data_IF_785522878555
#
_entry.id   IF_785522878555
#
_cell.length_a   1.000
_cell.length_b   1.000
_cell.length_c   1.000
_cell.angle_alpha   90.00
_cell.angle_beta   90.00
_cell.angle_gamma   90.00
#
_symmetry.space_group_name_H-M   'P 1'
#
loop_
_entity.id
_entity.type
_entity.pdbx_description
1 polymer ?
#
# COMPACT_ATOMS: atom_id res chain seq x y z
N UNK A 1 -38.97 11.27 20.53
CA UNK A 1 -37.88 11.45 21.45
C UNK A 1 -36.62 10.85 20.04
N UNK A 2 -36.15 11.77 19.72
CA UNK A 2 -34.91 11.88 18.36
C UNK A 2 -33.79 11.51 19.07
N UNK A 3 -33.31 10.27 18.99
CA UNK A 3 -32.08 9.67 18.97
C UNK A 3 -30.94 10.32 18.21
N UNK A 4 -30.63 11.28 18.61
CA UNK A 4 -29.12 11.88 17.75
C UNK A 4 -27.90 11.23 18.38
N UNK A 5 -27.35 10.05 17.71
CA UNK A 5 -26.24 9.70 17.62
C UNK A 5 -25.36 10.96 17.07
N UNK A 6 -24.44 11.15 18.29
CA UNK A 6 -23.50 12.06 17.67
C UNK A 6 -22.56 11.09 17.74
N UNK A 7 -22.19 11.36 16.25
CA UNK A 7 -20.87 10.79 16.12
C UNK A 7 -19.49 11.81 16.15
N UNK A 8 -19.14 11.46 17.32
CA UNK A 8 -17.83 12.40 18.18
C UNK A 8 -17.13 12.48 16.19
N UNK A 9 -16.38 13.84 15.64
CA UNK A 9 -15.95 13.56 15.04
C UNK A 9 -14.91 12.91 15.03
N UNK A 10 -13.71 11.90 14.27
CA UNK A 10 -12.55 11.53 14.41
C UNK A 10 -11.33 12.45 15.06
N UNK A 11 -11.79 13.53 14.32
CA UNK A 11 -10.70 14.28 15.44
C UNK A 11 -10.47 14.52 16.78
N UNK A 12 -11.81 14.28 17.58
CA UNK A 12 -11.43 14.11 19.18
C UNK A 12 -11.35 12.79 19.03
N UNK A 13 -11.12 11.78 18.86
CA UNK A 13 -11.16 10.42 19.40
C UNK A 13 -10.14 10.05 19.85
N UNK A 14 -9.64 9.64 21.06
CA UNK A 14 -8.61 8.91 21.88
C UNK A 14 -7.41 8.68 20.61
N UNK A 15 -5.69 8.95 21.00
CA UNK A 15 -4.81 8.66 20.45
C UNK A 15 -4.74 6.89 20.27
N UNK A 16 -5.27 6.53 21.56
CA UNK A 16 -5.63 4.72 21.30
C UNK A 16 -6.28 4.36 20.12
N UNK A 17 -7.59 5.22 20.28
CA UNK A 17 -8.74 4.80 19.31
C UNK A 17 -8.14 4.78 17.94
N UNK A 18 -7.31 6.19 17.27
CA UNK A 18 -7.06 6.75 16.47
C UNK A 18 -5.57 5.30 16.37
N UNK A 19 -4.97 4.85 16.73
CA UNK A 19 -4.06 4.08 16.34
C UNK A 19 -4.38 2.99 16.23
N UNK A 20 -5.80 2.36 17.14
CA UNK A 20 -6.17 0.96 16.40
C UNK A 20 -7.03 1.07 15.43
N UNK A 21 -7.46 2.23 15.16
CA UNK A 21 -7.94 2.45 13.50
C UNK A 21 -7.25 2.48 12.37
N UNK A 22 -5.75 2.82 12.64
CA UNK A 22 -4.96 2.56 12.21
C UNK A 22 -4.85 0.89 11.70
N UNK A 23 -4.70 0.83 12.59
CA UNK A 23 -4.04 -0.87 12.68
C UNK A 23 -5.50 -1.77 12.01
N UNK A 24 -6.61 -1.32 11.89
CA UNK A 24 -8.10 -1.87 11.13
C UNK A 24 -7.24 -1.77 9.62
N UNK A 25 -7.32 -0.08 9.58
CA UNK A 25 -7.07 -0.06 7.88
C UNK A 25 -5.88 -0.87 7.62
N UNK A 26 -4.48 -0.60 8.10
CA UNK A 26 -2.99 -1.63 7.47
C UNK A 26 -3.83 -2.82 7.45
N UNK A 27 -4.32 -4.03 8.35
CA UNK A 27 -4.82 -5.06 8.15
C UNK A 27 -5.83 -4.99 7.08
N UNK A 28 -6.75 -4.37 6.68
CA UNK A 28 -7.61 -4.15 5.60
C UNK A 28 -6.68 -4.18 4.17
N UNK A 29 -5.61 -3.00 4.53
CA UNK A 29 -5.03 -3.33 3.18
C UNK A 29 -3.48 -4.48 3.29
N UNK A 30 -3.60 -5.02 3.84
CA UNK A 30 -2.45 -6.41 3.75
C UNK A 30 -3.35 -7.70 3.21
N UNK A 31 -4.50 -7.55 3.79
CA UNK A 31 -5.59 -8.87 3.40
C UNK A 31 -6.12 -8.85 2.12
N UNK A 32 -6.04 -7.41 1.84
CA UNK A 32 -6.59 -7.12 -0.13
C UNK A 32 -5.76 -7.63 -0.49
N UNK A 33 -4.44 -6.79 -0.60
CA UNK A 33 -3.09 -7.26 -1.32
C UNK A 33 -3.03 -8.31 -1.95
N UNK A 34 -2.85 -9.05 -0.45
CA UNK A 34 -2.78 -10.48 -0.38
C UNK A 34 -3.08 -11.26 -1.51
N UNK A 35 -4.87 -10.82 -0.86
CA UNK A 35 -5.81 -11.51 -2.42
C UNK A 35 -5.49 -11.53 -3.45
N UNK A 36 -5.61 -10.02 -3.87
CA UNK A 36 -4.77 -9.43 -5.17
C UNK A 36 -3.99 -10.09 -6.11
N UNK A 37 -2.68 -10.10 -4.81
CA UNK A 37 -1.76 -10.83 -5.47
C UNK A 37 -1.68 -12.01 -5.98
N UNK A 38 -2.26 -13.07 -5.00
CA UNK A 38 -2.06 -14.79 -4.55
C UNK A 38 -3.34 -15.14 -5.63
N UNK A 39 -4.56 -14.81 -5.47
CA UNK A 39 -5.18 -15.81 -5.88
C UNK A 39 -5.69 -14.94 -7.11
N UNK A 40 -5.75 -13.50 -7.77
CA UNK A 40 -6.04 -13.13 -9.29
C UNK A 40 -4.26 -12.91 -9.99
N UNK A 41 -3.52 -11.93 -9.39
CA UNK A 41 -2.70 -11.83 -10.16
C UNK A 41 -1.54 -13.11 -10.54
N UNK A 42 -0.81 -14.26 -9.65
CA UNK A 42 -0.18 -15.08 -9.69
C UNK A 42 -0.89 -16.39 -10.13
N UNK A 43 -2.40 -16.35 -10.09
CA UNK A 43 -2.90 -16.79 -10.61
C UNK A 43 -3.49 -16.96 -11.77
N UNK A 44 -3.46 -15.71 -12.96
CA UNK A 44 -4.26 -15.74 -14.04
C UNK A 44 -3.09 -15.03 -15.04
N UNK A 45 -2.13 -14.21 -14.56
CA UNK A 45 -1.20 -14.31 -15.28
C UNK A 45 -0.21 -15.03 -15.52
N UNK A 46 0.42 -15.35 -17.02
CA UNK A 46 1.58 -16.38 -16.98
C UNK A 46 2.94 -15.30 -17.73
N UNK A 47 3.79 -15.11 -17.14
CA UNK A 47 5.00 -14.21 -17.07
C UNK A 47 5.12 -14.02 -18.70
N UNK A 48 5.58 -15.15 -19.31
CA UNK A 48 6.06 -15.10 -20.87
C UNK A 48 5.19 -15.69 -21.79
N UNK A 49 3.33 -16.16 -21.26
CA UNK A 49 2.73 -16.62 -22.27
C UNK A 49 1.42 -15.71 -22.48
N UNK A 50 1.65 -14.52 -23.31
CA UNK A 50 0.68 -13.58 -23.51
C UNK A 50 -0.79 -14.35 -24.57
N UNK A 51 -1.00 -15.92 -24.60
CA UNK A 51 -2.32 -16.18 -25.05
C UNK A 51 -2.72 -17.06 -23.81
N UNK A 52 -1.88 -17.99 -23.22
CA UNK A 52 -2.48 -18.28 -21.93
C UNK A 52 -2.77 -17.26 -21.09
N UNK A 53 -1.97 -15.78 -20.59
CA UNK A 53 -2.34 -15.04 -19.88
C UNK A 53 -3.91 -14.71 -20.49
N UNK A 54 -3.84 -13.76 -21.69
CA UNK A 54 -5.55 -13.42 -22.48
C UNK A 54 -6.49 -14.71 -21.76
N UNK A 55 -6.25 -15.98 -22.01
CA UNK A 55 -7.25 -16.76 -22.03
C UNK A 55 -8.24 -16.90 -20.56
N UNK A 56 -6.72 -16.98 -19.61
CA UNK A 56 -7.14 -17.38 -18.06
C UNK A 56 -7.90 -15.83 -17.95
N UNK A 57 -7.51 -14.58 -18.48
CA UNK A 57 -7.87 -13.71 -17.87
C UNK A 57 -9.73 -13.36 -18.59
N UNK A 58 -9.82 -14.01 -19.73
CA UNK A 58 -11.20 -13.82 -20.17
C UNK A 58 -11.95 -15.03 -19.70
N UNK A 59 -11.51 -15.80 -19.46
CA UNK A 59 -12.17 -17.27 -18.81
C UNK A 59 -12.74 -16.71 -17.13
N UNK A 60 -11.82 -15.99 -16.40
CA UNK A 60 -12.41 -15.19 -15.21
C UNK A 60 -12.45 -13.78 -14.78
N UNK A 61 -13.16 -13.46 -15.65
CA UNK A 61 -13.47 -12.29 -16.12
C UNK A 61 -14.20 -11.07 -14.85
N UNK A 62 -14.79 -11.95 -14.17
CA UNK A 62 -15.50 -11.40 -12.20
C UNK A 62 -13.81 -11.51 -11.75
N UNK A 63 -13.73 -12.79 -11.59
CA UNK A 63 -12.37 -12.74 -10.46
C UNK A 63 -11.24 -11.78 -11.32
N UNK A 64 -10.86 -11.22 -12.28
CA UNK A 64 -10.16 -10.24 -12.29
C UNK A 64 -10.98 -8.50 -12.21
N UNK A 65 -11.91 -8.09 -12.50
CA UNK A 65 -12.85 -7.18 -11.92
C UNK A 65 -12.79 -6.86 -10.32
N UNK A 66 -12.73 -7.93 -9.58
CA UNK A 66 -12.58 -8.46 -8.41
C UNK A 66 -11.53 -7.59 -7.68
N UNK A 67 -10.24 -8.18 -8.62
CA UNK A 67 -8.84 -7.55 -8.26
C UNK A 67 -8.41 -6.50 -8.86
N UNK A 68 -9.14 -5.63 -9.40
CA UNK A 68 -9.20 -4.13 -9.48
C UNK A 68 -10.01 -3.70 -8.40
N UNK A 69 -11.29 -4.02 -8.07
CA UNK A 69 -12.02 -3.69 -6.59
C UNK A 69 -10.99 -3.54 -5.51
N UNK A 70 -10.11 -4.97 -5.30
CA UNK A 70 -9.25 -4.80 -4.23
C UNK A 70 -8.22 -4.19 -4.53
N UNK A 71 -7.62 -3.43 -5.49
CA UNK A 71 -6.68 -2.39 -5.21
C UNK A 71 -7.47 -1.12 -5.26
N UNK A 72 -8.65 -0.53 -5.05
CA UNK A 72 -9.34 0.45 -4.87
C UNK A 72 -9.38 0.55 -3.46
N UNK A 73 -10.13 -0.83 -2.84
CA UNK A 73 -10.04 -0.87 -1.64
C UNK A 73 -8.43 -0.54 -0.59
N UNK A 74 -7.87 -1.46 -1.14
CA UNK A 74 -6.76 -1.57 -0.59
C UNK A 74 -6.36 -0.12 -0.44
N UNK A 75 -6.00 0.98 -1.63
CA UNK A 75 -6.04 2.53 -1.79
C UNK A 75 -6.23 3.56 -1.04
N UNK A 76 -7.84 3.21 -1.21
CA UNK A 76 -8.50 3.77 -0.07
C UNK A 76 -8.27 3.86 1.46
N UNK A 77 -8.19 2.34 2.10
CA UNK A 77 -7.68 2.03 3.35
C UNK A 77 -5.98 2.39 3.59
N UNK A 78 -5.24 2.09 2.48
CA UNK A 78 -4.20 3.44 2.73
C UNK A 78 -3.81 4.09 2.86
N UNK A 79 -5.19 5.61 2.43
CA UNK A 79 -4.96 6.97 2.43
C UNK A 79 -5.73 7.27 3.98
N UNK A 80 -6.44 6.09 4.61
CA UNK A 80 -7.21 6.47 5.88
C UNK A 80 -6.03 5.99 6.70
N UNK A 81 -5.21 5.30 6.99
CA UNK A 81 -4.15 5.19 7.39
C UNK A 81 -3.17 5.51 7.43
N UNK A 82 -2.57 6.70 6.14
CA UNK A 82 -1.28 7.73 6.21
C UNK A 82 -2.30 9.09 6.48
N UNK A 83 -3.39 9.68 6.94
CA UNK A 83 -3.86 10.42 7.50
C UNK A 83 -3.67 10.19 9.32
N UNK A 84 -4.16 8.88 9.47
CA UNK A 84 -4.09 9.03 10.83
C UNK A 84 -2.49 8.66 11.60
N UNK A 85 -1.78 7.91 10.58
CA UNK A 85 -0.46 7.89 11.09
C UNK A 85 0.48 9.40 11.03
N UNK A 86 -0.04 10.01 10.08
CA UNK A 86 0.26 11.84 10.46
C UNK A 86 0.03 12.52 11.51
N UNK A 87 -1.69 12.10 12.04
CA UNK A 87 -1.86 12.53 13.07
C UNK A 87 -1.66 11.87 14.29
N UNK A 88 -1.11 10.81 14.35
CA UNK A 88 -0.19 9.89 15.67
C UNK A 88 1.12 10.55 15.80
N UNK A 89 2.05 11.06 14.56
CA UNK A 89 3.20 11.46 14.73
C UNK A 89 3.83 12.75 14.58
N UNK A 90 2.29 13.20 14.33
CA UNK A 90 2.16 14.90 14.26
C UNK A 90 3.37 15.29 15.83
N UNK A 91 2.87 14.76 17.00
CA UNK A 91 3.93 15.63 18.07
C UNK A 91 4.96 14.87 18.31
N UNK A 92 5.10 13.65 17.47
CA UNK A 92 6.76 13.59 17.42
C UNK A 92 7.14 14.30 16.25
N UNK A 93 7.32 15.21 15.21
CA UNK A 93 8.02 15.61 14.38
C UNK A 93 6.70 16.18 12.84
N UNK A 94 6.27 17.03 13.37
CA UNK A 94 5.54 17.62 12.43
C UNK A 94 5.51 17.82 10.77
N UNK A 95 6.94 18.15 10.77
CA UNK A 95 7.54 18.44 9.13
C UNK A 95 7.47 17.21 8.84
N UNK A 96 8.62 16.45 9.54
CA UNK A 96 8.68 14.82 8.93
C UNK A 96 7.56 13.83 8.82
N UNK A 97 6.53 14.42 9.88
CA UNK A 97 5.28 13.79 9.59
C UNK A 97 4.45 13.61 8.27
N UNK A 98 4.53 15.58 8.16
CA UNK A 98 4.09 15.91 6.80
C UNK A 98 4.57 14.97 5.80
N UNK A 99 6.19 15.23 5.90
CA UNK A 99 7.25 14.66 3.99
C UNK A 99 6.75 13.14 4.30
N UNK A 100 6.18 12.59 4.99
CA UNK A 100 6.38 11.59 5.04
C UNK A 100 5.02 10.78 4.64
N UNK A 101 3.83 11.36 4.97
CA UNK A 101 2.26 11.46 4.22
C UNK A 101 2.39 11.75 2.84
N UNK A 102 2.82 12.87 2.44
CA UNK A 102 3.26 13.59 1.00
C UNK A 102 4.09 11.79 0.43
N UNK A 103 5.01 11.67 0.57
CA UNK A 103 5.45 10.38 0.15
C UNK A 103 4.77 9.18 -0.32
N UNK A 104 3.82 8.78 1.00
CA UNK A 104 2.50 8.18 0.82
C UNK A 104 1.56 8.13 -0.06
N UNK A 105 1.16 9.27 -0.01
CA UNK A 105 0.01 9.89 -1.75
C UNK A 105 0.92 9.76 -2.38
N UNK A 106 1.92 10.13 -2.41
CA UNK A 106 2.62 9.98 -4.02
C UNK A 106 2.53 8.47 -4.85
N UNK A 107 3.37 7.88 -3.92
CA UNK A 107 2.96 5.86 -3.85
C UNK A 107 1.59 5.63 -3.99
N UNK A 108 0.69 6.01 -3.63
CA UNK A 108 -0.65 5.57 -3.95
C UNK A 108 -1.06 5.99 -5.29
N UNK A 109 -0.99 7.52 -5.81
CA UNK A 109 -1.48 7.81 -6.99
C UNK A 109 -0.53 7.12 -7.53
N UNK A 110 0.56 6.58 -7.86
CA UNK A 110 1.60 6.15 -9.08
C UNK A 110 0.40 4.68 -8.99
N UNK A 111 0.49 3.88 -7.65
CA UNK A 111 -0.03 3.16 -7.78
C UNK A 111 -1.66 2.35 -8.42
N UNK A 112 -2.38 4.01 -8.27
CA UNK A 112 -3.74 3.90 -8.61
C UNK A 112 -3.84 4.24 -10.09
N UNK A 113 -2.59 4.84 -10.40
CA UNK A 113 -2.43 5.32 -11.66
C UNK A 113 -2.42 3.46 -12.55
N UNK A 114 -1.16 2.86 -12.10
CA UNK A 114 -0.82 1.44 -12.13
C UNK A 114 -1.85 0.52 -12.59
N UNK A 115 -3.01 0.68 -11.83
CA UNK A 115 -4.36 -0.57 -11.78
C UNK A 115 -4.89 -0.02 -12.74
N UNK A 116 -4.74 1.07 -13.55
CA UNK A 116 -5.38 1.37 -14.44
C UNK A 116 -5.25 0.44 -16.07
N UNK A 117 -3.83 0.46 -16.01
CA UNK A 117 -3.31 -0.96 -16.73
C UNK A 117 -3.81 -1.99 -16.30
N UNK A 118 -4.12 -2.89 -15.43
CA UNK A 118 -5.29 -3.92 -14.88
C UNK A 118 -5.89 -4.15 -15.69
N UNK A 119 -7.08 -3.19 -15.97
CA UNK A 119 -8.30 -2.93 -17.08
C UNK A 119 -7.94 -3.04 -18.70
N UNK A 120 -6.56 -3.00 -19.01
CA UNK A 120 -6.72 -2.91 -20.44
C UNK A 120 -6.86 -4.60 -20.80
N UNK A 121 -6.39 -5.51 -20.29
CA UNK A 121 -6.71 -6.71 -21.26
C UNK A 121 -8.18 -6.67 -21.33
N UNK A 122 -8.88 -6.59 -20.57
CA UNK A 122 -10.37 -6.50 -20.73
C UNK A 122 -10.57 -5.43 -21.89
N UNK A 123 -9.64 -4.24 -22.13
CA UNK A 123 -10.44 -3.87 -23.31
C UNK A 123 -9.60 -3.80 -24.39
N UNK A 124 -8.59 -4.70 -24.18
CA UNK A 124 -7.94 -5.00 -25.63
C UNK A 124 -8.74 -6.43 -26.27
N UNK A 125 -8.65 -7.20 -25.48
CA UNK A 125 -9.79 -8.52 -25.64
C UNK A 125 -10.93 -8.78 -25.89
N UNK A 126 -11.57 -7.83 -25.25
CA UNK A 126 -13.14 -7.38 -25.86
C UNK A 126 -14.00 -7.08 -27.13
N UNK A 127 -14.84 -7.54 -27.45
CA UNK A 127 -15.51 -7.72 -28.86
C UNK A 127 -15.63 -6.13 -29.60
N UNK A 128 -14.54 -5.41 -29.27
CA UNK A 128 -15.02 -3.62 -29.45
C UNK A 128 -14.84 -3.76 -31.28
N UNK A 129 -15.12 -3.11 -31.91
CA UNK A 129 -15.15 -2.91 -33.65
C UNK A 129 -14.23 -2.75 -34.04
N UNK A 130 -13.35 -1.38 -33.36
CA UNK A 130 -12.19 -0.91 -33.68
C UNK A 130 -10.73 -1.65 -33.48
N UNK A 131 -11.06 -2.72 -32.60
CA UNK A 131 -10.12 -3.95 -32.82
C UNK A 131 -9.60 -4.87 -33.73
N UNK A 132 -10.50 -5.39 -34.58
CA UNK A 132 -10.90 -6.51 -35.86
C UNK A 132 -9.50 -5.68 -36.52
N UNK A 133 -8.63 -4.61 -36.49
CA UNK A 133 -7.80 -4.44 -37.73
C UNK A 133 -6.60 -5.10 -37.31
N UNK A 134 -6.71 -5.39 -35.66
CA UNK A 134 -5.52 -6.23 -34.96
C UNK A 134 -5.44 -7.12 -35.54
N UNK A 135 -4.59 -8.26 -35.31
CA UNK A 135 -4.83 -10.02 -35.24
C UNK A 135 -4.85 -10.40 -33.90
N UNK A 136 -5.54 -11.39 -33.50
CA UNK A 136 -5.63 -11.72 -31.88
C UNK A 136 -4.47 -12.20 -30.85
N UNK A 137 -3.29 -12.79 -31.53
CA UNK A 137 -1.83 -12.94 -31.10
C UNK A 137 -1.55 -11.28 -30.70
N UNK A 138 -1.78 -10.29 -31.53
CA UNK A 138 -1.33 -8.94 -31.60
C UNK A 138 -1.80 -8.19 -30.57
N UNK A 139 -3.06 -8.10 -29.90
CA UNK A 139 -3.93 -7.71 -28.90
C UNK A 139 -4.01 -8.84 -27.61
N UNK A 140 -2.96 -10.34 -27.64
CA UNK A 140 -2.54 -10.70 -25.96
C UNK A 140 -1.45 -10.29 -26.31
N UNK A 141 -0.56 -9.67 -27.20
CA UNK A 141 1.02 -9.44 -26.74
C UNK A 141 0.45 -7.92 -25.81
N UNK A 142 -0.03 -7.14 -26.82
CA UNK A 142 -0.11 -6.03 -25.95
C UNK A 142 -1.11 -5.76 -24.97
N UNK A 143 -1.90 -6.58 -24.27
CA UNK A 143 -2.64 -7.10 -23.18
C UNK A 143 -1.26 -7.49 -22.03
N UNK A 144 -0.40 -8.17 -22.40
CA UNK A 144 0.53 -8.67 -21.47
C UNK A 144 1.72 -7.58 -21.05
N UNK A 145 2.23 -6.83 -22.26
CA UNK A 145 2.72 -5.44 -22.53
C UNK A 145 2.40 -4.51 -21.36
N UNK A 146 1.03 -4.29 -21.29
CA UNK A 146 0.26 -3.51 -20.55
C UNK A 146 0.54 -4.08 -18.78
N UNK A 147 0.56 -5.08 -18.75
CA UNK A 147 0.47 -5.58 -17.44
C UNK A 147 2.22 -5.51 -16.85
N UNK A 148 2.82 -5.29 -17.75
CA UNK A 148 4.43 -5.30 -17.34
C UNK A 148 4.99 -4.10 -17.15
N UNK A 149 4.04 -3.28 -18.06
CA UNK A 149 4.20 -1.80 -17.73
C UNK A 149 3.33 -1.20 -15.81
N UNK A 150 2.59 -1.98 -16.05
CA UNK A 150 2.04 -1.55 -14.65
C UNK A 150 2.61 -2.00 -13.22
N UNK A 151 3.64 -3.91 -13.69
CA UNK A 151 3.97 -3.99 -12.89
C UNK A 151 5.29 -3.20 -12.68
N UNK A 152 5.93 -2.50 -13.71
CA UNK A 152 7.21 -1.85 -13.63
C UNK A 152 7.10 -0.31 -13.21
N UNK A 153 5.91 0.23 -13.26
CA UNK A 153 5.77 1.38 -12.42
C UNK A 153 5.26 1.29 -10.83
N UNK A 154 4.31 0.08 -10.55
CA UNK A 154 4.44 -0.16 -9.25
C UNK A 154 5.77 -0.49 -8.67
N UNK A 155 6.84 -1.22 -9.35
CA UNK A 155 8.00 -1.55 -8.63
C UNK A 155 8.84 -0.54 -8.44
N UNK A 156 9.26 0.05 -9.74
CA UNK A 156 10.28 1.03 -9.77
C UNK A 156 9.72 2.82 -9.23
N UNK A 157 8.68 2.88 -9.17
CA UNK A 157 8.19 3.93 -8.95
C UNK A 157 7.36 4.08 -7.22
N UNK A 158 6.67 3.52 -7.66
CA UNK A 158 5.49 3.09 -6.59
C UNK A 158 6.23 2.48 -5.16
N UNK A 159 7.04 1.45 -5.34
CA UNK A 159 7.55 0.73 -3.76
C UNK A 159 8.83 1.84 -3.10
N UNK A 160 9.32 2.68 -4.23
CA UNK A 160 10.53 3.87 -4.37
C UNK A 160 9.65 4.60 -2.94
N UNK A 161 9.12 5.12 -3.85
CA UNK A 161 8.25 5.87 -3.02
C UNK A 161 7.48 5.67 -1.41
N UNK A 162 7.55 4.64 -1.54
CA UNK A 162 6.55 3.43 -0.45
C UNK A 162 7.29 3.67 0.47
N UNK A 163 9.18 2.99 0.27
CA UNK A 163 10.04 2.81 0.58
C UNK A 163 10.32 3.94 1.59
N UNK A 164 10.26 5.41 0.57
CA UNK A 164 11.04 6.80 1.50
C UNK A 164 9.80 6.81 2.52
N UNK A 165 8.59 6.56 2.13
CA UNK A 165 7.94 6.53 3.22
C UNK A 165 7.71 5.78 4.59
N UNK A 166 8.08 4.45 4.55
CA UNK A 166 8.74 3.78 5.46
C UNK A 166 9.66 3.78 6.81
N UNK A 167 10.44 4.53 5.87
CA UNK A 167 11.77 4.98 6.24
C UNK A 167 11.68 6.22 7.27
N UNK A 168 10.97 6.82 6.70
CA UNK A 168 10.40 8.14 7.85
C UNK A 168 9.47 7.82 8.63
N UNK A 169 8.37 6.87 8.82
CA UNK A 169 7.73 6.23 9.37
C UNK A 169 8.39 5.60 10.75
N UNK A 170 9.63 4.65 10.30
CA UNK A 170 10.38 4.14 10.79
C UNK A 170 11.38 4.39 11.91
N UNK A 171 11.40 6.26 11.24
CA UNK A 171 12.40 7.42 12.06
C UNK A 171 11.60 8.05 13.00
N UNK A 172 9.70 8.44 12.58
CA UNK A 172 9.15 8.59 13.65
C UNK A 172 9.10 7.80 14.60
N UNK A 173 8.92 6.56 14.40
CA UNK A 173 8.71 5.64 15.50
C UNK A 173 9.88 5.38 16.20
N UNK A 174 11.01 5.39 16.07
CA UNK A 174 12.47 5.60 16.95
C UNK A 174 12.46 6.51 17.54
N UNK A 175 12.10 8.01 17.33
CA UNK A 175 12.07 9.58 18.09
C UNK A 175 11.14 9.37 18.84
N UNK A 176 9.48 8.61 19.11
CA UNK A 176 8.72 8.49 19.73
C UNK A 176 8.54 7.59 20.99
N UNK A 177 7.97 8.21 21.80
CA UNK A 177 7.95 7.50 23.43
C UNK A 177 7.05 6.47 23.72
N UNK A 178 5.82 6.35 22.68
CA UNK A 178 4.53 5.88 22.80
C UNK A 178 4.19 4.36 22.13
N UNK A 179 6.06 4.00 20.99
CA UNK A 179 5.64 2.98 20.52
C UNK A 179 7.21 2.43 20.80
N UNK A 180 7.44 0.99 20.92
CA UNK A 180 8.17 0.22 20.73
C UNK A 180 9.52 0.66 19.61
N UNK A 181 10.65 0.91 19.99
CA UNK A 181 11.98 1.27 19.17
C UNK A 181 11.96 0.18 17.89
N UNK A 182 11.49 -1.29 18.12
CA UNK A 182 12.09 -2.04 17.57
C UNK A 182 10.92 -2.60 16.22
N UNK A 183 9.74 -2.19 16.41
CA UNK A 183 9.11 -1.32 15.74
C UNK A 183 9.34 -0.45 14.55
N UNK A 184 9.67 0.50 15.03
CA UNK A 184 10.90 1.47 14.00
C UNK A 184 12.11 0.86 13.33
N UNK A 185 12.77 0.05 14.22
CA UNK A 185 14.57 -0.76 13.22
C UNK A 185 13.62 -1.94 12.13
N UNK A 186 12.28 -2.02 12.21
CA UNK A 186 11.53 -2.88 11.45
C UNK A 186 11.40 -2.68 10.24
N UNK A 187 10.73 -0.55 10.24
CA UNK A 187 10.02 0.02 9.24
C UNK A 187 11.44 0.56 8.68
N UNK A 188 12.35 0.99 8.95
CA UNK A 188 13.35 1.56 8.88
C UNK A 188 14.26 0.51 7.29
N UNK A 189 14.11 -0.46 8.17
CA UNK A 189 14.47 -1.71 7.54
C UNK A 189 13.78 -2.27 6.62
N UNK A 190 12.40 -2.44 6.34
CA UNK A 190 11.28 -2.33 5.03
C UNK A 190 11.41 -1.60 4.52
N UNK A 191 11.69 -0.17 4.43
CA UNK A 191 12.10 1.21 3.58
C UNK A 191 13.07 1.03 2.71
N UNK A 192 14.28 0.81 3.97
CA UNK A 192 15.53 0.42 3.11
C UNK A 192 15.15 -0.90 1.52
N UNK A 193 14.81 -1.64 2.04
CA UNK A 193 14.54 -2.89 1.14
C UNK A 193 13.59 -2.22 -0.42
N UNK A 194 12.70 -1.38 0.22
CA UNK A 194 11.94 -0.82 -1.05
C UNK A 194 12.09 -0.08 -1.90
N UNK A 195 13.86 0.72 -1.15
CA UNK A 195 14.45 1.87 -2.17
C UNK A 195 15.31 0.96 -2.93
N UNK A 196 15.91 -0.12 -2.57
CA UNK A 196 16.51 -1.15 -3.23
C UNK A 196 15.99 -1.40 -4.84
N UNK A 197 14.69 -0.97 -4.81
CA UNK A 197 14.17 -1.19 -6.05
C UNK A 197 14.50 -0.71 -7.01
N UNK A 198 15.45 0.75 -6.91
CA UNK A 198 15.87 1.69 -8.05
C UNK A 198 17.07 1.10 -8.53
N UNK A 199 17.54 0.00 -8.19
CA UNK A 199 18.82 -1.01 -8.78
C UNK A 199 18.30 -2.49 -9.54
N UNK A 200 17.59 -3.06 -10.59
CA UNK A 200 17.42 -3.87 -10.71
C UNK A 200 18.43 -4.94 -10.88
N UNK A 201 19.74 -4.57 -10.65
CA UNK A 201 21.12 -5.62 -10.34
C UNK A 201 20.95 -5.77 -8.63
N UNK A 202 21.19 -5.29 -8.07
CA UNK A 202 20.47 -5.30 -6.78
C UNK A 202 19.49 -5.96 -6.10
N UNK A 203 18.03 -6.00 -6.77
CA UNK A 203 17.12 -6.75 -6.91
C UNK A 203 17.05 -8.30 -6.53
N UNK A 204 17.84 -8.61 -8.27
CA UNK A 204 18.09 -10.11 -8.77
C UNK A 204 19.22 -10.31 -7.72
N UNK A 205 20.18 -9.93 -7.40
CA UNK A 205 20.94 -10.40 -6.17
C UNK A 205 20.50 -10.79 -5.02
N UNK A 206 19.52 -10.48 -4.02
CA UNK A 206 18.69 -10.05 -2.96
C UNK A 206 17.47 -10.81 -3.04
N UNK A 207 16.72 -11.40 -3.99
CA UNK A 207 15.85 -12.19 -3.95
C UNK A 207 16.13 -13.75 -3.61
N UNK A 208 15.38 -14.33 -2.95
CA UNK A 208 13.67 -14.20 -2.80
C UNK A 208 13.79 -13.04 -1.47
N UNK A 209 15.00 -12.48 -0.82
CA UNK A 209 14.98 -12.24 0.56
C UNK A 209 14.48 -10.98 0.92
N UNK A 210 14.06 -9.76 -0.39
CA UNK A 210 14.40 -8.81 -0.35
C UNK A 210 12.74 -8.40 0.25
N UNK A 211 11.74 -9.27 -0.24
CA UNK A 211 10.38 -8.51 0.66
C UNK A 211 10.26 -9.21 1.99
N UNK A 212 10.81 -9.95 2.84
CA UNK A 212 11.69 -10.34 4.09
C UNK A 212 11.17 -9.16 5.41
N UNK A 213 12.11 -8.57 4.95
CA UNK A 213 11.89 -7.23 5.57
C UNK A 213 10.63 -6.15 5.83
N UNK A 214 10.12 -5.89 4.52
CA UNK A 214 8.58 -5.76 4.25
C UNK A 214 7.70 -6.27 4.79
N UNK A 215 7.58 -7.41 4.55
CA UNK A 215 6.27 -8.22 5.26
C UNK A 215 7.00 -8.33 6.74
N UNK A 216 7.84 -8.46 7.41
CA UNK A 216 7.90 -8.28 8.57
C UNK A 216 7.66 -7.42 9.32
N UNK A 217 8.48 -5.97 8.91
CA UNK A 217 8.22 -5.00 9.42
C UNK A 217 6.70 -4.39 9.38
N UNK A 218 5.98 -4.48 8.50
CA UNK A 218 4.33 -3.80 8.43
C UNK A 218 3.58 -4.99 8.55
N UNK A 219 3.50 -6.09 9.18
CA UNK A 219 2.97 -6.95 9.44
C UNK A 219 3.37 -6.69 10.93
N UNK A 220 3.93 -6.56 11.75
CA UNK A 220 4.60 -6.42 13.14
C UNK A 220 3.71 -5.14 13.77
N UNK A 221 3.92 -4.28 12.99
CA UNK A 221 3.44 -2.74 13.21
C UNK A 221 1.81 -2.90 12.96
N UNK A 222 1.16 -3.13 12.24
CA UNK A 222 -0.21 -3.64 11.88
C UNK A 222 -0.35 -4.02 12.64
N UNK A 223 -0.16 -5.23 13.29
CA UNK A 223 -0.50 -5.97 14.60
C UNK A 223 -0.56 -5.73 15.68
N UNK A 224 0.74 -4.62 16.34
CA UNK A 224 1.11 -3.47 17.48
C UNK A 224 -0.26 -3.10 17.68
N UNK A 225 -0.31 -1.70 16.43
CA UNK A 225 -1.22 -1.04 16.37
C UNK A 225 -2.86 -1.24 16.60
N UNK A 226 -3.15 -2.72 16.28
CA UNK A 226 -4.78 -2.96 16.33
C UNK A 226 -4.65 -3.94 17.55
N UNK A 227 -4.12 -4.31 18.11
CA UNK A 227 -4.14 -5.51 19.53
C UNK A 227 -3.82 -3.96 20.49
N UNK A 228 -2.37 -4.10 20.77
CA UNK A 228 -2.01 -2.78 21.86
C UNK A 228 -1.73 -1.27 21.67
N UNK A 229 -2.64 -1.10 20.34
CA UNK A 229 -2.00 0.69 20.02
C UNK A 229 -1.12 1.22 20.85
N UNK A 230 -1.42 2.41 21.28
CA UNK A 230 -0.07 3.66 21.53
C UNK A 230 -0.49 3.74 23.15
N UNK A 231 1.02 4.02 23.51
CA UNK A 231 0.71 4.28 25.32
C UNK A 231 0.21 5.82 25.20
N UNK A 232 -1.27 6.14 25.96
CA UNK A 232 -1.33 7.28 25.53
C UNK A 232 -1.81 8.45 26.39
N UNK A 233 -0.63 8.19 27.46
CA UNK A 233 -0.49 8.55 28.47
C UNK A 233 1.34 9.40 28.08
N UNK A 234 2.03 8.66 27.51
CA UNK A 234 3.40 9.06 27.14
C UNK A 234 2.94 10.00 25.41
N UNK A 235 2.33 9.60 24.64
CA UNK A 235 1.92 10.38 23.44
C UNK A 235 1.52 11.88 23.68
N UNK A 236 0.27 12.02 25.11
CA UNK A 236 0.10 13.35 25.79
C UNK A 236 1.00 14.13 25.80
N UNK A 237 1.98 13.68 26.98
CA UNK A 237 3.25 13.89 27.40
C UNK A 237 4.17 14.88 26.28
N UNK A 238 4.54 13.77 25.12
CA UNK A 238 5.12 14.36 23.83
C UNK A 238 4.40 15.57 23.16
N UNK A 239 2.96 15.53 23.09
CA UNK A 239 2.33 16.65 22.70
C UNK A 239 2.38 17.30 23.50
N UNK A 240 2.36 17.90 24.43
CA UNK A 240 2.35 19.03 25.49
C UNK A 240 3.49 20.33 25.65
N UNK A 241 5.01 18.75 25.75
CA UNK A 241 6.09 19.52 25.41
C UNK A 241 6.33 20.22 24.09
N UNK A 242 5.75 20.06 23.16
CA UNK A 242 5.92 20.67 21.42
C UNK A 242 4.94 21.73 21.36
N UNK A 243 4.00 21.84 22.35
CA UNK A 243 3.05 23.20 22.12
C UNK A 243 3.29 24.15 23.05
N UNK A 244 4.93 23.77 24.01
CA UNK A 244 5.16 24.72 24.80
C UNK A 244 6.61 25.51 24.13
N UNK A 245 6.77 25.11 22.68
CA UNK A 245 7.67 25.64 21.65
C UNK A 245 7.04 26.13 20.62
#
# INVERSE_FOLDING_TARGET
>A
MSVTVMMEPIADASPRLKARMAGVFYLVTILTRMFVEIFVRNRLVISDDAAATATNIMANESLWWWGFAGDIVAFASYIALTALLYELFKPVNRSLSLVAAFFSLVASVVQAISSLFHLAPLFLLGSARYLNVFKVEQLQALALVFLRLRAAAYHSIGLVFFGLYLLLVGILILRSTFLPRILGVLMVLAGLSYVLFLSPALVQSLQPYILVFPGVGQISLCLWLLVIGLNAQRWKEQASVRMAF
#
